data_IF_384611565560
#
_entry.id   IF_384611565560
#
_cell.length_a   1.000
_cell.length_b   1.000
_cell.length_c   1.000
_cell.angle_alpha   90.00
_cell.angle_beta   90.00
_cell.angle_gamma   90.00
#
_symmetry.space_group_name_H-M   'P 1'
#
loop_
_entity.id
_entity.type
_entity.pdbx_description
1 polymer ?
#
# COMPACT_ATOMS: atom_id res chain seq x y z
N UNK A 1 -8.82 -20.98 6.04
CA UNK A 1 -8.66 -20.87 4.99
C UNK A 1 -9.03 -19.47 4.34
N UNK A 2 -8.07 -19.04 3.26
CA UNK A 2 -8.28 -17.29 2.88
C UNK A 2 -9.35 -17.32 1.24
N UNK A 3 -10.37 -16.60 1.94
CA UNK A 3 -11.21 -15.97 1.05
C UNK A 3 -10.92 -15.76 -0.60
N UNK A 4 -11.09 -16.02 -2.04
CA UNK A 4 -10.65 -15.60 -2.81
C UNK A 4 -10.90 -14.14 -2.89
N UNK A 5 -11.50 -13.30 -2.52
CA UNK A 5 -11.13 -11.83 -2.59
C UNK A 5 -9.88 -11.40 -1.65
N UNK A 6 -9.27 -12.14 -0.77
CA UNK A 6 -8.22 -12.13 0.31
C UNK A 6 -7.23 -12.33 -0.85
N UNK A 7 -6.93 -13.36 -1.13
CA UNK A 7 -5.74 -13.64 -2.35
C UNK A 7 -5.97 -12.64 -3.46
N UNK A 8 -6.80 -12.16 -4.16
CA UNK A 8 -6.68 -11.01 -5.02
C UNK A 8 -6.45 -10.07 -4.10
N UNK A 9 -6.57 -9.62 -3.30
CA UNK A 9 -5.92 -8.70 -2.47
C UNK A 9 -4.70 -8.29 -2.05
N UNK A 10 -4.22 -9.38 -2.00
CA UNK A 10 -3.04 -10.07 -1.17
C UNK A 10 -1.97 -10.28 -2.55
N UNK A 11 -2.29 -10.61 -3.71
CA UNK A 11 -1.70 -10.69 -4.91
C UNK A 11 -1.49 -9.06 -5.55
N UNK A 12 -2.70 -8.29 -5.35
CA UNK A 12 -2.16 -6.60 -5.38
C UNK A 12 -1.42 -6.04 -4.66
N UNK A 13 -1.36 -6.38 -3.60
CA UNK A 13 -0.54 -6.10 -2.66
C UNK A 13 1.25 -6.25 -2.53
N UNK A 14 1.62 -7.01 -3.61
CA UNK A 14 2.62 -7.87 -3.73
C UNK A 14 3.51 -7.28 -4.66
N UNK A 15 2.67 -6.46 -5.62
CA UNK A 15 3.14 -5.74 -7.00
C UNK A 15 3.95 -4.00 -5.79
N UNK A 16 5.55 -4.13 -6.58
CA UNK A 16 5.78 -3.18 -6.59
C UNK A 16 5.32 -1.59 -6.78
N UNK A 17 4.32 -1.80 -7.61
CA UNK A 17 3.69 -0.83 -8.39
C UNK A 17 2.26 -0.13 -7.43
N UNK A 18 1.78 -1.58 -6.78
CA UNK A 18 0.71 -0.84 -5.83
C UNK A 18 0.61 0.46 -4.75
N UNK A 19 1.90 0.55 -4.10
CA UNK A 19 2.10 1.42 -3.03
C UNK A 19 2.21 2.99 -3.94
N UNK A 20 2.72 3.47 -4.88
CA UNK A 20 2.74 4.99 -5.92
C UNK A 20 1.73 4.47 -6.60
N UNK A 21 1.06 3.90 -6.81
CA UNK A 21 -0.78 3.68 -7.06
C UNK A 21 -1.71 4.64 -6.07
N UNK A 22 -1.76 4.35 -4.69
CA UNK A 22 -2.16 4.50 -3.64
C UNK A 22 -1.87 5.69 -3.62
N UNK A 23 -0.65 5.99 -3.29
CA UNK A 23 -0.37 7.42 -3.66
C UNK A 23 -1.30 8.21 -4.01
N UNK A 24 -1.03 8.04 -5.23
CA UNK A 24 -1.43 8.87 -6.38
C UNK A 24 -3.56 8.76 -6.44
N UNK A 25 -3.94 7.59 -5.71
CA UNK A 25 -5.46 7.60 -5.55
C UNK A 25 -5.53 8.22 -4.53
N UNK A 26 -4.74 8.14 -3.32
CA UNK A 26 -5.08 8.84 -1.95
C UNK A 26 -5.31 10.76 -2.37
N UNK A 27 -4.16 11.20 -2.90
CA UNK A 27 -4.04 12.23 -3.28
C UNK A 27 -4.69 13.20 -4.35
N UNK A 28 -5.21 12.28 -5.24
CA UNK A 28 -5.44 12.82 -6.54
C UNK A 28 -7.47 12.44 -6.34
N UNK A 29 -7.66 11.46 -5.69
CA UNK A 29 -9.32 10.55 -5.95
C UNK A 29 -9.78 10.76 -4.45
N UNK A 30 -8.75 10.79 -3.35
CA UNK A 30 -9.79 11.33 -1.97
C UNK A 30 -9.47 12.92 -1.83
N UNK A 31 -9.14 13.71 -2.73
CA UNK A 31 -8.75 15.16 -2.61
C UNK A 31 -7.87 15.64 -1.60
N UNK A 32 -6.90 14.69 -1.52
CA UNK A 32 -5.72 15.07 -0.28
C UNK A 32 -4.89 16.33 -0.66
N UNK A 33 -5.16 16.58 -2.19
CA UNK A 33 -3.95 17.87 -2.82
C UNK A 33 -5.19 19.02 -1.93
N UNK A 34 -6.49 18.84 -1.60
CA UNK A 34 -7.20 20.03 -1.12
C UNK A 34 -6.61 20.50 0.75
N UNK A 35 -5.81 19.15 1.11
CA UNK A 35 -5.73 19.72 2.26
C UNK A 35 -4.04 19.92 2.51
N UNK A 36 -3.74 20.45 1.22
CA UNK A 36 -2.43 20.97 0.79
C UNK A 36 -0.98 19.74 1.26
N UNK A 37 -0.36 20.42 2.66
CA UNK A 37 0.89 20.05 3.04
C UNK A 37 0.44 18.79 3.67
N UNK A 38 -0.82 18.99 4.39
CA UNK A 38 -0.93 17.86 5.55
C UNK A 38 -1.74 16.45 4.94
N UNK A 39 -1.91 16.46 3.59
CA UNK A 39 -2.84 15.53 2.56
C UNK A 39 -1.95 14.96 1.52
N UNK A 40 -0.45 15.77 1.40
CA UNK A 40 0.85 15.19 1.01
C UNK A 40 1.74 14.29 1.85
N UNK A 41 1.49 14.63 3.47
CA UNK A 41 2.27 14.00 4.53
C UNK A 41 1.62 12.74 4.43
N UNK A 42 0.36 13.11 4.49
CA UNK A 42 -0.84 11.62 4.50
C UNK A 42 -0.69 10.39 3.57
N UNK A 43 -0.36 10.98 2.14
CA UNK A 43 -0.64 10.34 1.04
C UNK A 43 1.13 9.46 1.28
N UNK A 44 1.86 10.14 1.93
CA UNK A 44 3.40 10.03 1.73
C UNK A 44 3.61 8.72 2.80
N UNK A 45 2.99 9.09 4.28
CA UNK A 45 2.70 8.03 5.15
C UNK A 45 2.00 6.88 4.64
N UNK A 46 0.89 6.88 4.14
CA UNK A 46 0.34 5.58 3.47
C UNK A 46 1.31 4.84 2.42
N UNK A 47 1.86 5.67 1.47
CA UNK A 47 3.08 5.00 0.71
C UNK A 47 4.11 4.08 1.45
N UNK A 48 4.40 5.13 2.67
CA UNK A 48 5.70 3.96 3.35
C UNK A 48 5.45 2.56 3.79
N UNK A 49 3.97 2.73 4.82
CA UNK A 49 3.31 2.00 5.39
C UNK A 49 2.61 0.66 4.04
N UNK A 50 2.34 0.83 3.42
CA UNK A 50 2.02 0.00 2.23
C UNK A 50 3.44 -0.51 2.32
N UNK A 51 4.35 -0.41 1.89
CA UNK A 51 5.85 -1.08 1.73
C UNK A 51 6.64 -1.34 2.80
N UNK A 52 6.27 -1.44 4.18
CA UNK A 52 6.02 -1.91 5.11
C UNK A 52 5.51 -2.94 5.26
N UNK A 53 4.21 -3.37 5.05
CA UNK A 53 3.97 -4.07 4.75
C UNK A 53 4.48 -5.16 3.87
N UNK A 54 4.43 -5.08 2.82
CA UNK A 54 5.43 -5.73 1.46
C UNK A 54 6.60 -6.35 1.84
N UNK A 55 7.36 -5.52 2.75
CA UNK A 55 8.47 -6.41 3.19
C UNK A 55 8.41 -6.98 4.31
N UNK A 56 7.27 -6.70 5.22
CA UNK A 56 7.17 -7.86 6.49
C UNK A 56 6.31 -9.21 6.09
N UNK A 57 6.07 -9.01 4.74
CA UNK A 57 5.47 -10.22 4.35
C UNK A 57 6.30 -11.12 3.47
N UNK A 58 7.44 -10.26 3.21
CA UNK A 58 8.24 -11.41 2.38
C UNK A 58 9.06 -11.34 3.25
N UNK A 59 9.58 -11.09 4.37
CA UNK A 59 10.16 -11.37 5.21
C UNK A 59 10.06 -12.52 5.96
N UNK A 60 8.77 -12.95 6.25
CA UNK A 60 7.86 -13.98 6.82
C UNK A 60 7.89 -14.96 5.56
N UNK A 61 8.05 -14.90 4.41
CA UNK A 61 7.68 -15.93 3.40
C UNK A 61 9.00 -16.27 3.37
N UNK A 62 9.98 -15.73 3.30
CA UNK A 62 11.68 -16.08 3.36
C UNK A 62 11.87 -17.03 4.64
N UNK A 63 11.55 -16.56 5.91
CA UNK A 63 11.52 -17.38 7.71
C UNK A 63 11.14 -18.61 6.90
N UNK A 64 9.79 -18.52 6.49
CA UNK A 64 9.28 -20.32 6.68
C UNK A 64 9.40 -21.05 5.24
N UNK A 65 10.56 -20.58 4.51
CA UNK A 65 10.90 -21.59 3.29
C UNK A 65 12.61 -21.73 3.76
#
# INVERSE_FOLDING_TARGET
QLLFRQKIKYRLLSSYCFAPLYFIWIYFFQLGFLDGERGFIFSLLKKQYFSQIKFKITALQRQGA
#
